data_IF_169127509674
#
_entry.id   IF_169127509674
#
_cell.length_a   1.000
_cell.length_b   1.000
_cell.length_c   1.000
_cell.angle_alpha   90.00
_cell.angle_beta   90.00
_cell.angle_gamma   90.00
#
_symmetry.space_group_name_H-M   'P 1'
#
loop_
_entity.id
_entity.type
_entity.pdbx_description
1 polymer ?
#
# COMPACT_ATOMS: atom_id res chain seq x y z
N UNK A 1 1.83 -3.39 -1.64
CA UNK A 1 0.34 -4.43 -1.40
C UNK A 1 -0.19 -4.51 -2.51
N UNK A 2 -0.30 -4.46 -3.98
CA UNK A 2 -1.25 -4.72 -4.71
C UNK A 2 -2.35 -5.29 -5.09
N UNK A 3 -2.96 -5.48 -3.53
CA UNK A 3 -4.27 -6.36 -3.65
C UNK A 3 -5.32 -5.84 -2.89
N UNK A 4 -5.44 -5.13 -2.34
CA UNK A 4 -6.50 -4.11 -1.87
C UNK A 4 -7.80 -4.46 -2.35
N UNK A 5 -8.40 -4.15 -3.37
CA UNK A 5 -9.18 -4.04 -4.15
C UNK A 5 -9.99 -5.24 -4.65
N UNK A 6 -9.23 -6.08 -5.30
CA UNK A 6 -9.36 -7.22 -6.07
C UNK A 6 -9.95 -7.74 -4.73
N UNK A 7 -8.98 -8.09 -4.13
CA UNK A 7 -9.31 -8.95 -2.62
C UNK A 7 -10.55 -8.47 -2.18
N UNK A 8 -11.21 -7.02 -1.67
CA UNK A 8 -12.23 -6.73 -0.99
C UNK A 8 -13.34 -7.79 -1.74
N UNK A 9 -13.40 -7.65 -3.01
CA UNK A 9 -14.59 -7.96 -4.00
C UNK A 9 -14.25 -9.19 -3.98
N UNK A 10 -13.43 -10.11 -4.13
CA UNK A 10 -12.96 -11.68 -4.14
C UNK A 10 -13.26 -12.48 -2.56
N UNK A 11 -13.04 -11.27 -1.54
CA UNK A 11 -13.38 -12.16 -0.51
C UNK A 11 -14.76 -11.89 0.13
N UNK A 12 -15.59 -10.89 -0.23
CA UNK A 12 -16.75 -10.23 -0.11
C UNK A 12 -17.72 -11.76 -0.72
N UNK A 13 -17.14 -12.04 -2.10
CA UNK A 13 -17.81 -12.97 -2.51
C UNK A 13 -17.81 -14.43 -1.87
N UNK A 14 -16.25 -15.22 -1.49
CA UNK A 14 -16.45 -15.99 -0.87
C UNK A 14 -16.92 -16.01 0.53
N UNK A 15 -17.02 -14.92 1.20
CA UNK A 15 -18.02 -14.75 2.45
C UNK A 15 -19.70 -15.11 2.24
N UNK A 16 -19.94 -14.99 0.80
CA UNK A 16 -21.59 -15.22 0.53
C UNK A 16 -21.47 -16.01 0.15
N UNK A 17 -20.56 -17.10 0.20
CA UNK A 17 -20.35 -18.71 -0.63
C UNK A 17 -20.33 -19.10 -1.78
N UNK A 18 -19.96 -18.05 -2.77
CA UNK A 18 -19.72 -18.16 -4.14
C UNK A 18 -18.34 -18.87 -4.46
N UNK A 19 -17.98 -19.55 -4.98
CA UNK A 19 -16.57 -20.77 -5.39
C UNK A 19 -15.86 -19.77 -6.53
N UNK A 20 -16.50 -19.30 -7.16
CA UNK A 20 -15.84 -18.12 -7.84
C UNK A 20 -15.62 -16.95 -7.24
N UNK A 21 -14.13 -16.34 -7.18
CA UNK A 21 -14.29 -15.42 -6.33
C UNK A 21 -12.89 -14.62 -6.91
N UNK A 22 -12.55 -15.34 -8.05
CA UNK A 22 -11.74 -14.45 -9.28
C UNK A 22 -12.30 -13.62 -10.14
N UNK A 23 -13.47 -13.71 -10.02
CA UNK A 23 -14.52 -13.07 -11.29
C UNK A 23 -14.99 -11.58 -10.63
N UNK A 24 -14.46 -10.51 -10.87
CA UNK A 24 -14.73 -9.26 -10.68
C UNK A 24 -16.55 -9.04 -10.39
N UNK A 25 -16.59 -8.24 -9.95
CA UNK A 25 -18.04 -7.85 -8.82
C UNK A 25 -18.78 -7.32 -10.28
N UNK A 26 -18.33 -6.30 -11.02
CA UNK A 26 -19.12 -5.71 -12.30
C UNK A 26 -19.15 -6.58 -13.42
N UNK A 27 -18.29 -7.64 -13.88
CA UNK A 27 -17.53 -8.58 -14.59
C UNK A 27 -18.33 -9.56 -14.83
N UNK A 28 -19.34 -9.93 -14.69
CA UNK A 28 -19.91 -11.48 -14.93
C UNK A 28 -19.21 -12.35 -15.81
N UNK A 29 -18.70 -12.34 -17.01
CA UNK A 29 -18.09 -12.60 -17.70
C UNK A 29 -16.90 -12.54 -17.41
N UNK A 30 -16.18 -12.17 -16.60
CA UNK A 30 -14.31 -11.98 -16.23
C UNK A 30 -14.27 -13.54 -16.48
N UNK A 31 -14.40 -14.52 -15.88
CA UNK A 31 -14.00 -15.82 -16.38
C UNK A 31 -13.96 -16.46 -17.45
N UNK A 32 -15.05 -16.08 -18.56
CA UNK A 32 -14.77 -16.56 -19.94
C UNK A 32 -13.82 -15.78 -20.77
N UNK A 33 -13.40 -14.49 -19.94
CA UNK A 33 -12.38 -13.94 -20.67
C UNK A 33 -11.17 -14.40 -21.21
N UNK A 34 -10.17 -14.28 -22.52
CA UNK A 34 -8.97 -15.12 -22.48
C UNK A 34 -7.87 -14.62 -21.47
N UNK A 35 -6.57 -15.18 -21.52
CA UNK A 35 -6.17 -14.89 -20.76
C UNK A 35 -5.32 -13.60 -20.71
N UNK A 36 -4.89 -13.15 -21.74
CA UNK A 36 -4.09 -11.57 -21.84
C UNK A 36 -5.32 -10.71 -21.35
N UNK A 37 -6.59 -10.92 -22.04
CA UNK A 37 -7.51 -9.78 -21.67
C UNK A 37 -8.11 -9.46 -20.31
N UNK A 38 -7.94 -10.90 -19.40
CA UNK A 38 -8.06 -10.58 -17.99
C UNK A 38 -6.50 -9.94 -17.13
N UNK A 39 -5.06 -10.35 -17.45
CA UNK A 39 -4.22 -9.22 -17.67
C UNK A 39 -4.02 -8.27 -17.78
N UNK A 40 -4.33 -7.73 -19.09
CA UNK A 40 -5.02 -6.37 -19.44
C UNK A 40 -5.47 -5.61 -18.25
N UNK A 41 -6.96 -6.40 -17.41
CA UNK A 41 -7.69 -5.78 -17.14
C UNK A 41 -7.32 -6.04 -15.47
N UNK A 42 -6.49 -6.65 -15.31
CA UNK A 42 -5.95 -6.20 -13.63
C UNK A 42 -4.87 -5.67 -13.57
N UNK A 43 -4.53 -5.47 -14.99
CA UNK A 43 -3.34 -4.35 -14.70
C UNK A 43 -4.27 -3.12 -14.84
N UNK A 44 -4.73 -2.70 -15.72
CA UNK A 44 -5.11 -1.34 -15.79
C UNK A 44 -6.21 -0.98 -14.85
N UNK A 45 -7.21 -2.05 -14.80
CA UNK A 45 -7.99 -1.70 -13.49
C UNK A 45 -7.56 -1.89 -12.11
N UNK A 46 -7.19 -2.68 -11.57
CA UNK A 46 -7.20 -3.51 -10.28
C UNK A 46 -6.14 -2.56 -9.85
N UNK A 47 -5.18 -2.97 -10.58
CA UNK A 47 -3.43 -2.26 -9.85
C UNK A 47 -3.94 -0.79 -9.52
N UNK A 48 -4.32 0.11 -10.78
CA UNK A 48 -4.73 1.46 -10.51
C UNK A 48 -5.39 1.91 -9.25
N UNK A 49 -6.31 1.14 -9.12
CA UNK A 49 -7.67 1.68 -7.77
C UNK A 49 -6.93 1.28 -6.96
N UNK A 50 -5.96 -0.14 -6.89
CA UNK A 50 -4.74 -0.02 -5.54
C UNK A 50 -3.73 1.39 -5.41
N UNK A 51 -3.58 1.48 -6.15
CA UNK A 51 -2.62 2.75 -6.87
C UNK A 51 -3.74 4.01 -6.17
N UNK A 52 -4.84 4.06 -6.27
CA UNK A 52 -5.56 5.56 -5.95
C UNK A 52 -6.01 5.59 -4.53
N UNK A 53 -6.09 4.32 -3.39
CA UNK A 53 -6.17 4.30 -2.13
C UNK A 53 -4.30 4.93 -1.46
N UNK A 54 -3.18 4.28 -2.05
CA UNK A 54 -2.57 4.91 -1.89
C UNK A 54 -1.95 6.44 -2.20
N UNK A 55 -2.23 6.85 -3.40
CA UNK A 55 -2.32 8.23 -3.59
C UNK A 55 -3.27 8.53 -2.77
N UNK A 56 -4.06 8.62 -1.97
CA UNK A 56 -5.88 8.88 -1.58
C UNK A 56 -4.86 9.39 0.17
N UNK A 57 -3.97 8.69 0.37
CA UNK A 57 -3.30 8.38 1.67
C UNK A 57 -2.53 9.34 1.36
N UNK A 58 -1.11 9.30 0.84
CA UNK A 58 -0.32 10.06 0.40
C UNK A 58 -0.95 12.02 0.17
N UNK A 59 -2.32 12.08 -0.81
CA UNK A 59 -3.12 13.19 -0.39
C UNK A 59 -3.44 14.09 0.81
N UNK A 60 -4.17 12.93 1.33
CA UNK A 60 -4.44 13.28 3.09
C UNK A 60 -3.10 13.64 3.48
N UNK A 61 -1.93 13.18 3.78
CA UNK A 61 -0.73 13.25 4.43
C UNK A 61 -0.21 14.93 3.74
N UNK A 62 -0.61 15.07 2.59
CA UNK A 62 0.19 16.55 1.72
C UNK A 62 -0.76 17.70 2.40
N UNK A 63 -2.34 17.78 2.45
CA UNK A 63 -3.48 18.05 2.91
C UNK A 63 -3.17 18.78 4.20
N UNK A 64 -2.78 17.28 5.22
CA UNK A 64 -3.17 18.02 6.85
C UNK A 64 -1.94 17.99 7.32
N UNK A 65 -0.61 17.03 7.03
CA UNK A 65 0.63 17.41 7.98
C UNK A 65 1.50 17.97 7.30
N UNK A 66 1.10 17.89 5.85
CA UNK A 66 2.79 18.80 5.22
C UNK A 66 2.40 20.36 5.52
N UNK A 67 1.31 21.02 5.23
CA UNK A 67 1.53 22.37 5.65
C UNK A 67 1.81 22.82 7.37
N UNK A 68 1.61 21.70 8.29
CA UNK A 68 2.13 22.06 9.22
C UNK A 68 3.25 21.93 9.72
N UNK A 69 4.12 20.61 9.06
CA UNK A 69 5.40 20.29 9.44
C UNK A 69 6.70 21.20 8.44
N UNK A 70 5.78 21.10 7.46
CA UNK A 70 7.26 21.83 5.99
C UNK A 70 7.53 23.52 6.57
N UNK A 71 6.68 24.53 7.16
CA UNK A 71 7.33 25.43 7.63
C UNK A 71 8.40 25.70 9.39
N UNK A 72 7.98 24.41 9.46
CA UNK A 72 9.10 23.78 10.74
C UNK A 72 10.73 23.20 10.57
N UNK A 73 10.28 22.52 9.23
CA UNK A 73 11.43 22.03 8.59
C UNK A 73 12.27 22.67 8.12
N UNK A 74 12.68 23.83 7.99
CA UNK A 74 13.88 24.63 7.50
C UNK A 74 14.97 24.05 8.71
N UNK A 75 14.69 24.14 9.93
CA UNK A 75 15.38 23.59 11.28
C UNK A 75 15.04 21.84 11.60
N UNK A 76 16.21 21.16 11.85
CA UNK A 76 15.75 20.26 12.25
C UNK A 76 15.60 20.25 13.72
N UNK A 77 14.31 19.80 14.28
CA UNK A 77 13.82 19.08 15.46
C UNK A 77 12.94 18.17 15.69
N UNK A 78 13.21 17.57 16.86
CA UNK A 78 12.49 16.58 16.94
C UNK A 78 10.94 16.81 17.35
N UNK A 79 10.26 17.96 17.44
CA UNK A 79 9.04 18.44 17.06
C UNK A 79 8.11 18.05 16.09
N UNK A 80 8.60 18.52 14.85
CA UNK A 80 8.03 18.07 13.37
C UNK A 80 8.70 16.94 12.86
N UNK A 81 9.45 16.25 13.32
CA UNK A 81 10.13 15.06 12.94
C UNK A 81 9.02 13.99 13.71
N UNK A 82 9.05 14.35 14.47
CA UNK A 82 7.77 13.03 15.51
C UNK A 82 6.79 12.67 15.45
N UNK A 83 5.90 13.81 14.43
CA UNK A 83 4.88 14.43 14.06
C UNK A 83 4.96 13.35 12.40
N UNK A 84 5.51 13.46 11.67
CA UNK A 84 6.22 12.76 10.93
C UNK A 84 5.89 11.26 10.63
N UNK A 85 6.95 10.68 11.85
CA UNK A 85 6.98 9.52 12.50
C UNK A 85 5.61 8.80 13.14
N UNK A 86 5.00 9.51 13.77
CA UNK A 86 3.60 9.30 14.44
C UNK A 86 2.66 9.19 13.00
N UNK A 87 2.57 9.77 12.26
CA UNK A 87 1.59 10.14 11.05
C UNK A 87 1.92 8.67 9.97
N UNK A 88 3.19 8.64 10.24
CA UNK A 88 3.46 7.17 9.43
C UNK A 88 3.04 5.93 10.35
N UNK A 89 3.16 5.71 11.67
CA UNK A 89 3.00 4.49 11.97
C UNK A 89 1.43 4.40 11.95
N UNK A 90 0.65 5.46 12.53
CA UNK A 90 -0.68 5.67 12.45
C UNK A 90 -1.22 5.10 11.04
N UNK A 91 -0.78 5.31 9.98
CA UNK A 91 -1.29 4.70 8.74
C UNK A 91 -0.59 3.21 8.86
N UNK A 92 0.43 2.60 9.30
CA UNK A 92 0.48 1.42 9.42
C UNK A 92 -0.48 0.76 10.51
N UNK A 93 -0.31 1.72 11.68
CA UNK A 93 -1.52 0.84 12.33
C UNK A 93 -3.05 0.77 12.05
N UNK A 94 -3.58 1.98 11.17
CA UNK A 94 -5.21 1.80 10.70
C UNK A 94 -4.85 1.44 9.28
N UNK A 95 -4.14 1.69 8.62
CA UNK A 95 -4.67 1.17 6.75
C UNK A 95 -4.14 0.25 6.98
N UNK A 96 -2.65 -0.68 7.13
CA UNK A 96 -1.67 -1.58 7.09
C UNK A 96 -2.63 -2.82 7.67
N UNK A 97 -2.61 -2.16 9.68
CA UNK A 97 -3.16 -3.29 10.25
C UNK A 97 -5.45 -3.50 9.98
N UNK A 98 -5.56 -2.80 9.38
CA UNK A 98 -6.92 -3.07 8.75
C UNK A 98 -7.17 -3.78 7.64
N UNK A 99 -6.58 -3.63 6.84
CA UNK A 99 -6.13 -4.26 5.51
C UNK A 99 -6.09 -5.56 6.04
N UNK A 100 -5.08 -6.23 6.69
CA UNK A 100 -4.62 -7.19 7.71
C UNK A 100 -5.96 -7.91 7.97
N UNK A 101 -6.12 -7.06 9.31
CA UNK A 101 -7.32 -7.58 10.11
C UNK A 101 -8.49 -8.50 9.15
N UNK A 102 -8.88 -7.38 7.80
CA UNK A 102 -9.80 -7.99 6.80
C UNK A 102 -10.06 -8.73 6.31
N UNK A 103 -8.69 -8.66 5.78
CA UNK A 103 -8.38 -9.97 5.14
C UNK A 103 -7.81 -11.31 5.65
N UNK A 104 -7.26 -11.38 6.77
CA UNK A 104 -5.94 -12.35 7.61
C UNK A 104 -6.87 -12.73 8.78
N UNK A 105 -7.63 -11.84 9.55
CA UNK A 105 -8.14 -11.98 11.27
C UNK A 105 -9.23 -12.57 11.56
N UNK A 106 -9.06 -13.53 11.89
CA UNK A 106 -10.06 -14.87 12.10
C UNK A 106 -11.66 -13.93 12.81
N UNK A 107 -11.01 -12.74 13.19
CA UNK A 107 -12.66 -12.37 13.90
C UNK A 107 -13.44 -11.05 12.66
N UNK A 108 -12.74 -11.12 11.45
CA UNK A 108 -13.18 -10.38 10.70
C UNK A 108 -14.26 -11.16 10.02
N UNK A 109 -15.24 -10.81 9.35
CA UNK A 109 -16.41 -11.54 9.05
C UNK A 109 -15.78 -12.15 7.52
N UNK A 110 -15.03 -11.75 7.16
CA UNK A 110 -14.43 -12.12 5.65
C UNK A 110 -13.12 -13.11 5.23
N UNK A 111 -12.48 -13.28 6.14
CA UNK A 111 -11.65 -14.91 6.03
C UNK A 111 -11.96 -15.62 6.55
N UNK A 112 -12.94 -16.19 6.15
CA UNK A 112 -13.83 -17.53 5.97
C UNK A 112 -13.47 -18.81 4.74
N UNK A 113 -12.63 -19.85 4.87
CA UNK A 113 -12.87 -20.78 4.15
C UNK A 113 -11.33 -20.76 3.13
N UNK A 114 -10.91 -20.70 2.37
CA UNK A 114 -10.11 -21.21 1.08
C UNK A 114 -8.87 -20.27 1.28
N UNK A 115 -9.12 -18.96 1.70
CA UNK A 115 -7.76 -17.82 1.65
C UNK A 115 -7.46 -17.58 2.90
N UNK A 116 -7.79 -17.93 3.72
CA UNK A 116 -7.56 -18.29 5.15
C UNK A 116 -6.30 -19.43 5.56
N UNK A 117 -6.68 -20.88 4.37
CA UNK A 117 -5.73 -21.65 4.30
C UNK A 117 -4.71 -21.50 3.37
N UNK A 118 -5.14 -20.74 2.79
CA UNK A 118 -3.79 -19.94 1.26
C UNK A 118 -2.26 -18.94 2.03
N UNK A 119 -3.03 -18.01 3.21
CA UNK A 119 -1.96 -17.23 3.45
C UNK A 119 -1.35 -17.98 4.57
N UNK A 120 -2.10 -18.30 5.50
CA UNK A 120 -2.20 -19.29 7.00
C UNK A 120 -1.88 -20.99 6.39
N UNK A 121 -1.75 -21.27 5.29
CA UNK A 121 -0.90 -22.14 4.99
C UNK A 121 -0.32 -23.06 6.50
N UNK A 122 -0.55 -23.95 7.33
CA UNK A 122 0.33 -24.27 8.43
C UNK A 122 1.42 -25.63 7.46
N UNK A 123 1.57 -25.91 6.69
CA UNK A 123 2.30 -26.67 5.26
C UNK A 123 3.58 -25.75 4.65
N UNK A 124 3.04 -24.61 4.04
CA UNK A 124 3.60 -24.03 3.06
C UNK A 124 4.01 -22.09 3.84
N UNK A 125 3.30 -22.35 5.16
CA UNK A 125 4.12 -20.74 5.50
C UNK A 125 5.86 -21.33 5.70
N UNK A 126 6.26 -20.88 4.73
CA UNK A 126 8.07 -20.49 4.78
C UNK A 126 8.34 -21.87 6.02
N UNK A 127 8.45 -22.63 5.04
CA UNK A 127 8.92 -24.29 5.80
C UNK A 127 9.64 -24.42 7.33
N UNK A 128 10.32 -23.59 7.91
CA UNK A 128 11.15 -23.91 9.44
C UNK A 128 10.32 -23.59 10.17
N UNK A 129 10.40 -24.90 11.11
CA UNK A 129 9.37 -25.15 12.22
C UNK A 129 10.29 -24.33 13.35
N UNK A 130 9.36 -23.22 13.73
CA UNK A 130 10.11 -22.87 15.31
C UNK A 130 10.65 -21.19 14.84
N UNK A 131 10.02 -20.84 13.71
CA UNK A 131 10.58 -19.24 13.47
C UNK A 131 9.23 -18.34 13.48
N UNK A 132 9.22 -17.32 14.85
CA UNK A 132 8.18 -16.60 14.53
C UNK A 132 8.33 -15.71 13.83
N UNK A 133 7.77 -15.57 12.66
CA UNK A 133 7.40 -15.32 11.09
C UNK A 133 6.84 -14.08 11.50
N UNK A 134 5.52 -13.99 11.81
CA UNK A 134 4.50 -12.72 12.49
C UNK A 134 5.16 -12.20 12.72
N UNK A 135 6.16 -11.77 13.85
CA UNK A 135 7.11 -10.94 14.42
C UNK A 135 8.32 -10.49 13.50
N UNK A 136 8.77 -11.71 12.62
CA UNK A 136 9.40 -11.13 11.28
C UNK A 136 8.86 -9.81 10.21
N UNK A 137 7.53 -10.25 9.83
CA UNK A 137 6.68 -9.45 8.84
C UNK A 137 6.42 -8.21 9.86
N UNK A 138 5.92 -8.35 10.90
CA UNK A 138 5.65 -7.14 11.23
C UNK A 138 6.82 -6.21 11.55
N UNK A 139 7.79 -6.50 12.49
CA UNK A 139 9.10 -5.73 12.27
C UNK A 139 9.80 -5.25 10.51
N UNK A 140 9.92 -6.04 9.88
CA UNK A 140 10.14 -5.79 8.39
C UNK A 140 9.05 -4.75 7.94
N UNK A 141 7.37 -5.31 8.17
CA UNK A 141 7.01 -3.70 7.81
C UNK A 141 7.06 -2.13 8.42
N UNK A 142 7.19 -2.39 9.76
CA UNK A 142 7.43 -1.36 10.74
C UNK A 142 8.98 -0.82 10.44
N UNK A 143 9.83 -1.23 10.36
CA UNK A 143 11.02 -0.53 9.95
C UNK A 143 10.66 -0.27 8.28
N UNK A 144 10.46 -0.41 7.38
CA UNK A 144 9.80 -0.23 5.87
C UNK A 144 8.89 0.89 6.34
N UNK A 145 8.11 1.51 7.07
CA UNK A 145 7.29 2.80 7.71
C UNK A 145 8.24 3.39 7.87
N UNK A 146 8.73 3.22 9.08
CA UNK A 146 10.01 3.86 9.64
C UNK A 146 11.18 4.44 8.82
N UNK A 147 11.87 3.79 7.85
CA UNK A 147 12.68 4.08 6.84
C UNK A 147 12.21 5.27 5.81
N UNK A 148 10.50 5.50 5.63
CA UNK A 148 9.53 6.03 4.60
C UNK A 148 9.90 7.10 5.02
N UNK A 149 9.45 7.19 6.69
CA UNK A 149 9.45 8.60 7.57
C UNK A 149 11.05 8.76 7.54
N UNK A 150 11.91 8.44 7.76
CA UNK A 150 13.09 9.02 8.19
C UNK A 150 13.48 9.67 7.04
N UNK A 151 13.24 8.80 5.32
CA UNK A 151 13.54 9.54 4.43
C UNK A 151 12.47 10.66 3.98
N UNK A 152 11.19 10.68 4.16
CA UNK A 152 10.55 12.06 4.25
C UNK A 152 10.82 13.11 5.73
N UNK A 153 11.45 12.96 6.25
CA UNK A 153 11.51 13.85 6.85
C UNK A 153 13.42 14.40 6.26
N UNK A 154 14.15 13.77 5.86
CA UNK A 154 15.35 14.59 5.19
C UNK A 154 14.80 15.12 3.66
N UNK A 155 13.80 14.34 3.09
CA UNK A 155 13.49 15.24 1.67
C UNK A 155 12.84 16.99 1.98
N UNK A 156 11.88 16.41 3.22
CA UNK A 156 11.63 17.75 4.06
C UNK A 156 12.43 18.83 4.20
N UNK A 157 13.42 18.34 5.27
CA UNK A 157 14.12 19.46 5.08
C UNK A 157 15.24 20.13 4.36
N UNK A 158 15.15 18.84 3.30
CA UNK A 158 16.54 19.67 1.90
C UNK A 158 15.58 20.77 1.45
N UNK A 159 14.60 20.29 1.20
CA UNK A 159 13.36 21.14 0.35
C UNK A 159 13.19 22.52 1.19
N UNK A 160 13.08 22.27 2.82
CA UNK A 160 12.60 23.78 3.00
C UNK A 160 13.26 24.76 3.20
N UNK A 161 15.03 24.12 3.84
CA UNK A 161 16.11 24.58 3.95
C UNK A 161 16.91 25.18 2.75
N UNK A 162 16.04 24.97 1.64
CA UNK A 162 16.52 25.59 -0.53
C UNK A 162 17.99 25.00 -0.51
N UNK A 163 18.36 23.38 0.21
CA UNK A 163 19.41 22.95 -0.40
C UNK A 163 18.88 21.93 -1.49
N UNK A 164 17.89 21.43 -1.27
CA UNK A 164 17.35 20.58 -2.84
C UNK A 164 15.85 21.46 -3.09
N UNK A 165 15.74 21.89 -4.97
CA UNK A 165 14.93 22.51 -5.45
C UNK A 165 13.61 21.80 -5.09
N UNK A 166 12.72 22.31 -4.92
CA UNK A 166 11.09 21.79 -5.16
C UNK A 166 10.20 22.54 -5.87
N UNK A 167 9.30 21.62 -6.35
CA UNK A 167 8.37 22.85 -7.05
C UNK A 167 7.23 22.57 -6.06
N UNK A 168 6.72 24.16 -6.16
CA UNK A 168 5.40 24.49 -5.26
C UNK A 168 3.74 23.53 -5.63
N UNK A 169 4.01 23.47 -7.18
CA UNK A 169 2.84 22.94 -7.83
C UNK A 169 2.75 21.95 -8.75
N UNK A 170 2.17 20.81 -8.58
CA UNK A 170 2.04 19.94 -9.66
C UNK A 170 2.24 20.70 -11.27
N UNK A 171 1.53 21.05 -11.41
CA UNK A 171 1.41 21.96 -12.91
C UNK A 171 2.24 22.84 -13.25
N UNK A 172 3.50 23.07 -12.35
CA UNK A 172 4.48 24.06 -12.72
C UNK A 172 5.56 22.97 -13.63
N UNK A 173 5.72 21.68 -13.92
CA UNK A 173 6.30 20.60 -14.49
C UNK A 173 5.58 20.01 -14.93
N UNK A 174 4.40 20.12 -15.28
CA UNK A 174 3.53 18.78 -15.74
C UNK A 174 4.09 16.97 -16.18
N UNK A 175 4.73 17.39 -17.20
CA UNK A 175 5.78 16.14 -18.09
C UNK A 175 6.37 15.70 -16.48
N UNK A 176 7.06 16.07 -16.00
CA UNK A 176 8.25 15.36 -15.14
C UNK A 176 7.08 15.32 -13.64
N UNK A 177 6.07 15.61 -13.35
CA UNK A 177 5.30 15.25 -12.45
C UNK A 177 4.67 13.80 -12.79
N UNK A 178 3.64 14.23 -13.88
CA UNK A 178 3.12 12.82 -14.45
C UNK A 178 4.45 11.72 -14.84
N UNK A 179 5.54 12.04 -14.92
CA UNK A 179 6.46 11.04 -15.41
C UNK A 179 6.76 10.15 -13.83
N UNK A 180 7.18 11.21 -13.21
CA UNK A 180 7.55 10.91 -11.79
C UNK A 180 6.29 9.70 -11.10
N UNK A 181 5.12 10.26 -11.19
CA UNK A 181 3.90 9.14 -10.58
C UNK A 181 3.75 8.29 -11.50
N UNK A 182 4.54 8.13 -13.14
CA UNK A 182 4.07 6.56 -13.98
C UNK A 182 5.81 5.73 -12.82
N UNK A 183 6.25 6.40 -13.03
CA UNK A 183 7.60 5.48 -12.31
C UNK A 183 7.52 5.27 -11.02
N UNK A 184 6.64 5.81 -10.41
CA UNK A 184 6.61 5.83 -8.90
C UNK A 184 5.62 4.54 -8.30
N UNK A 185 4.57 4.74 -9.51
CA UNK A 185 3.14 3.25 -10.17
C UNK A 185 4.39 1.94 -10.56
N UNK A 186 5.15 2.73 -11.29
CA UNK A 186 5.79 1.09 -12.05
C UNK A 186 6.79 0.30 -10.97
N UNK A 187 7.51 1.06 -10.53
CA UNK A 187 8.84 1.12 -9.33
C UNK A 187 7.92 -0.09 -8.30
N UNK A 188 7.17 -0.04 -7.17
CA UNK A 188 6.00 -0.26 -6.89
C UNK A 188 5.96 -2.04 -7.48
N UNK A 189 5.13 -2.41 -8.41
CA UNK A 189 4.88 -3.13 -9.12
C UNK A 189 6.16 -4.11 -9.15
N UNK A 190 6.82 -3.54 -9.62
CA UNK A 190 8.45 -4.25 -9.91
C UNK A 190 8.76 -5.29 -8.91
N UNK A 191 9.32 -4.76 -7.77
CA UNK A 191 9.32 -4.93 -6.58
C UNK A 191 8.37 -6.22 -5.93
N UNK A 192 7.14 -6.94 -6.67
CA UNK A 192 6.79 -7.87 -6.21
C UNK A 192 6.57 -8.57 -7.19
N UNK A 193 7.12 -8.46 -8.64
CA UNK A 193 7.30 -9.54 -9.17
C UNK A 193 8.50 -10.36 -8.80
N UNK A 194 9.62 -9.99 -8.97
CA UNK A 194 10.61 -10.77 -8.30
C UNK A 194 10.44 -11.44 -6.98
N UNK A 195 9.66 -11.34 -6.34
CA UNK A 195 9.15 -11.57 -5.27
C UNK A 195 8.54 -13.00 -5.39
N UNK A 196 7.64 -13.25 -6.09
CA UNK A 196 6.84 -14.53 -6.45
C UNK A 196 7.43 -15.56 -7.37
#
# INVERSE_FOLDING_TARGET
MTFGIRNIVGIHRLHIGQKNYLTPLLFKTYEKWSYWKKEAFDYLIWCHLAHALDFSIALLCWLWIFPITFPEANQWHIKWVSRVFLYNIACEFIFYSFWHWMTYGRTSPYPRGSLHEKKFNPINQYEEKNQHQLLREITFTTLGWLQSAFVQCVFMWLWASGRLPYYNGFWSRPFFSIYILLIIAYWREFHFYWAN
#
